data_IF_979980848898
#
_entry.id   IF_979980848898
#
_cell.length_a   1.000
_cell.length_b   1.000
_cell.length_c   1.000
_cell.angle_alpha   90.00
_cell.angle_beta   90.00
_cell.angle_gamma   90.00
#
_symmetry.space_group_name_H-M   'P 1'
#
loop_
_entity.id
_entity.type
_entity.pdbx_description
1 polymer ?
#
# COMPACT_ATOMS: atom_id res chain seq x y z
N UNK A 1 -2.75 13.16 15.19
CA UNK A 1 -1.53 13.13 14.15
C UNK A 1 -0.64 12.40 14.61
N UNK A 2 -0.06 11.99 13.53
CA UNK A 2 1.65 11.39 13.63
C UNK A 2 1.91 11.59 14.96
N UNK A 3 2.62 12.85 15.29
CA UNK A 3 3.07 12.80 16.50
C UNK A 3 2.58 12.29 17.88
N UNK A 4 1.27 12.34 17.56
CA UNK A 4 0.50 11.81 19.03
C UNK A 4 0.37 10.50 18.77
N UNK A 5 0.25 9.79 17.61
CA UNK A 5 0.38 8.53 17.64
C UNK A 5 1.57 7.39 17.59
N UNK A 6 2.87 8.63 17.71
CA UNK A 6 3.99 8.04 18.34
C UNK A 6 3.80 7.89 19.57
N UNK A 7 3.57 8.99 20.72
CA UNK A 7 3.43 9.12 21.84
C UNK A 7 2.40 7.75 22.24
N UNK A 8 1.30 7.37 21.91
CA UNK A 8 0.74 6.30 22.21
C UNK A 8 1.40 5.08 21.84
N UNK A 9 2.32 4.84 20.95
CA UNK A 9 2.58 3.77 20.69
C UNK A 9 4.01 3.16 21.55
N UNK A 10 4.55 4.41 21.94
CA UNK A 10 5.60 4.19 22.58
C UNK A 10 4.86 3.87 24.56
N UNK A 11 3.95 4.70 24.84
CA UNK A 11 3.51 4.21 25.85
C UNK A 11 2.60 2.64 26.04
N UNK A 12 1.94 2.08 25.08
CA UNK A 12 1.05 0.94 24.91
C UNK A 12 1.86 0.40 24.11
N UNK A 13 2.11 0.51 23.01
CA UNK A 13 2.49 -0.62 21.78
C UNK A 13 3.68 -1.04 22.31
N UNK A 14 4.97 -0.06 22.44
CA UNK A 14 6.28 -0.41 22.73
C UNK A 14 6.55 -1.95 23.87
N UNK A 15 6.09 -1.55 25.04
CA UNK A 15 5.82 -2.46 25.96
C UNK A 15 5.51 -4.26 25.49
N UNK A 16 4.67 -4.19 24.81
CA UNK A 16 4.14 -5.61 24.28
C UNK A 16 4.69 -6.10 22.96
N UNK A 17 5.38 -5.01 22.18
CA UNK A 17 6.22 -5.76 20.72
C UNK A 17 7.68 -5.95 21.54
N UNK A 18 8.30 -5.17 22.72
CA UNK A 18 9.40 -5.64 23.84
C UNK A 18 9.82 -6.89 23.96
N UNK A 19 8.12 -7.15 25.02
CA UNK A 19 7.61 -8.65 25.71
C UNK A 19 7.66 -9.86 24.04
N UNK A 20 7.30 -9.65 22.99
CA UNK A 20 7.45 -10.55 22.04
C UNK A 20 8.40 -11.03 21.78
N UNK A 21 9.25 -9.80 21.40
CA UNK A 21 10.69 -10.10 20.85
C UNK A 21 11.42 -10.85 21.66
N UNK A 22 11.60 -10.41 23.08
CA UNK A 22 11.89 -10.95 24.51
C UNK A 22 11.57 -12.56 24.20
N UNK A 23 10.14 -13.13 24.17
CA UNK A 23 9.65 -14.03 23.31
C UNK A 23 10.05 -15.05 22.43
N UNK A 24 10.09 -14.61 21.41
CA UNK A 24 10.36 -14.50 19.95
C UNK A 24 12.08 -15.25 20.29
N UNK A 25 12.70 -14.21 20.88
CA UNK A 25 14.47 -14.66 21.33
C UNK A 25 14.45 -16.08 21.85
N UNK A 26 13.67 -16.57 23.29
CA UNK A 26 14.04 -17.67 24.10
C UNK A 26 13.03 -18.53 22.76
N UNK A 27 12.22 -18.56 21.91
CA UNK A 27 11.29 -19.97 21.55
C UNK A 27 13.14 -19.86 20.14
N UNK A 28 12.98 -19.45 19.45
CA UNK A 28 14.33 -20.21 18.77
C UNK A 28 15.36 -20.68 19.36
N UNK A 29 15.65 -20.46 20.62
CA UNK A 29 16.34 -21.64 21.08
C UNK A 29 15.59 -23.18 21.92
N UNK A 30 14.67 -22.68 21.83
CA UNK A 30 13.56 -24.08 21.83
C UNK A 30 13.18 -24.95 21.11
N UNK A 31 13.21 -24.19 19.68
CA UNK A 31 12.36 -25.19 18.25
C UNK A 31 13.56 -25.35 17.93
N UNK A 32 13.67 -26.70 17.05
CA UNK A 32 14.35 -27.05 15.81
C UNK A 32 14.20 -26.30 14.63
N UNK A 33 15.11 -25.37 14.11
CA UNK A 33 15.25 -24.53 13.02
C UNK A 33 14.48 -24.82 11.92
N UNK A 34 14.64 -25.96 11.49
CA UNK A 34 14.33 -26.98 10.08
C UNK A 34 12.68 -27.11 10.34
N UNK A 35 12.36 -27.10 11.62
CA UNK A 35 10.32 -27.15 11.52
C UNK A 35 10.03 -25.68 11.01
N UNK A 36 8.71 -25.94 10.78
CA UNK A 36 7.88 -24.90 10.48
C UNK A 36 7.64 -23.68 11.18
N UNK A 37 7.53 -23.81 12.37
CA UNK A 37 7.57 -22.49 13.74
C UNK A 37 9.03 -22.30 14.23
N UNK A 38 10.45 -23.05 13.29
CA UNK A 38 11.62 -21.73 13.69
C UNK A 38 11.47 -21.17 12.20
N UNK A 39 11.23 -21.87 11.23
CA UNK A 39 11.35 -20.82 9.92
C UNK A 39 10.66 -19.45 10.26
N UNK A 40 9.23 -19.77 10.70
CA UNK A 40 8.49 -18.21 11.22
C UNK A 40 9.28 -17.57 12.02
N UNK A 41 9.54 -18.44 13.08
CA UNK A 41 10.52 -17.61 14.04
C UNK A 41 11.73 -16.50 13.33
N UNK A 42 12.65 -17.42 13.06
CA UNK A 42 13.65 -17.37 12.41
C UNK A 42 13.66 -15.58 11.17
N UNK A 43 12.59 -16.04 10.43
CA UNK A 43 12.38 -15.60 9.24
C UNK A 43 12.25 -13.63 9.90
N UNK A 44 11.03 -14.16 11.45
CA UNK A 44 10.72 -12.36 12.20
C UNK A 44 11.38 -11.90 12.58
N UNK A 45 12.74 -12.96 13.73
CA UNK A 45 13.84 -11.97 14.26
C UNK A 45 14.88 -11.55 13.04
N UNK A 46 14.76 -11.89 11.00
CA UNK A 46 15.46 -11.34 10.77
C UNK A 46 14.71 -10.14 10.33
N UNK A 47 14.01 -9.43 10.47
CA UNK A 47 12.82 -8.64 10.49
C UNK A 47 12.50 -7.44 11.63
N UNK A 48 13.21 -7.94 12.56
CA UNK A 48 13.07 -7.16 13.89
C UNK A 48 13.12 -5.40 14.00
N UNK A 49 13.90 -4.79 13.30
CA UNK A 49 13.88 -3.71 13.37
C UNK A 49 12.76 -3.07 11.66
N UNK A 50 12.54 -3.54 11.31
CA UNK A 50 11.53 -3.08 9.99
C UNK A 50 9.98 -3.47 10.26
N UNK A 51 9.64 -4.89 10.82
CA UNK A 51 8.65 -4.71 12.09
C UNK A 51 8.48 -3.82 13.07
N UNK A 52 9.43 -3.39 13.60
CA UNK A 52 9.54 -2.06 14.47
C UNK A 52 8.96 -1.11 14.28
N UNK A 53 9.46 -0.26 12.88
CA UNK A 53 9.80 1.10 12.57
C UNK A 53 8.23 1.77 13.06
N UNK A 54 7.06 1.33 12.57
CA UNK A 54 5.78 1.73 13.08
C UNK A 54 5.55 2.09 14.23
N UNK A 55 6.28 1.39 15.16
CA UNK A 55 6.51 2.49 16.78
C UNK A 55 7.23 3.46 16.70
N UNK A 56 7.97 4.46 15.88
CA UNK A 56 8.78 5.34 16.07
C UNK A 56 8.27 6.46 15.14
N UNK A 57 7.72 5.88 13.93
CA UNK A 57 7.32 6.66 13.46
C UNK A 57 5.70 6.85 13.30
N UNK A 58 4.82 7.27 13.65
CA UNK A 58 3.21 7.47 13.61
C UNK A 58 2.54 7.49 12.74
N UNK A 59 3.02 7.94 11.40
CA UNK A 59 2.80 8.11 10.17
C UNK A 59 2.58 6.53 9.00
N UNK A 60 3.78 5.93 9.71
CA UNK A 60 3.29 4.30 9.25
C UNK A 60 2.24 3.59 10.06
N UNK A 61 1.45 2.66 9.27
CA UNK A 61 0.59 1.81 9.66
C UNK A 61 1.73 0.46 10.29
N UNK A 62 0.71 0.27 11.00
CA UNK A 62 1.09 -1.30 11.64
C UNK A 62 1.06 -2.22 10.55
N UNK A 63 0.21 -2.07 10.16
CA UNK A 63 -0.32 -3.58 8.99
C UNK A 63 0.12 -2.72 7.72
N UNK A 64 0.06 -4.08 6.52
CA UNK A 64 -0.24 -3.43 5.19
C UNK A 64 -1.23 -3.91 5.10
N UNK A 65 -2.82 -3.84 5.34
CA UNK A 65 -3.66 -4.41 5.06
C UNK A 65 -4.53 -2.96 3.95
N UNK A 66 -3.85 -2.09 3.83
CA UNK A 66 -4.14 -1.07 3.05
C UNK A 66 -3.91 -1.63 1.06
N UNK A 67 -2.78 -1.92 1.47
CA UNK A 67 -1.77 -2.20 0.37
C UNK A 67 -2.33 -3.35 -0.38
N UNK A 68 -2.83 -4.36 0.83
CA UNK A 68 -3.66 -5.56 0.53
C UNK A 68 -5.16 -5.75 0.08
N UNK A 69 -5.50 -4.70 0.75
CA UNK A 69 -6.83 -4.66 -0.24
C UNK A 69 -7.00 -3.40 -1.43
N UNK A 70 -5.49 -2.85 -1.50
CA UNK A 70 -5.67 -2.10 -2.79
C UNK A 70 -4.79 -3.19 -4.52
N UNK A 71 -4.46 -4.19 -3.87
CA UNK A 71 -4.40 -5.18 -4.64
C UNK A 71 -5.18 -6.73 -5.19
N UNK A 72 -5.94 -6.45 -3.77
CA UNK A 72 -7.02 -7.90 -4.15
C UNK A 72 -7.62 -7.49 -5.43
N UNK A 73 -8.35 -6.41 -6.01
CA UNK A 73 -8.62 -6.06 -7.34
C UNK A 73 -8.06 -7.14 -8.44
N UNK A 74 -6.61 -6.67 -8.35
CA UNK A 74 -5.73 -6.89 -9.60
C UNK A 74 -5.71 -8.45 -9.02
N UNK A 75 -5.33 -9.37 -8.08
CA UNK A 75 -5.56 -10.52 -7.50
C UNK A 75 -6.55 -11.74 -8.40
N UNK A 76 -7.56 -11.03 -8.29
CA UNK A 76 -9.04 -11.58 -8.64
C UNK A 76 -9.42 -11.30 -9.93
N UNK A 77 -8.69 -10.24 -10.77
CA UNK A 77 -9.42 -9.72 -11.93
C UNK A 77 -7.80 -10.93 -13.00
N UNK A 78 -6.69 -10.91 -12.61
CA UNK A 78 -5.48 -11.74 -13.12
C UNK A 78 -6.09 -13.27 -13.63
N UNK A 79 -6.73 -13.74 -13.37
CA UNK A 79 -7.45 -14.77 -13.79
C UNK A 79 -9.02 -14.92 -14.45
N UNK A 80 -9.41 -13.78 -14.54
CA UNK A 80 -10.76 -13.65 -15.41
C UNK A 80 -10.13 -12.63 -16.56
N UNK A 81 -8.89 -11.85 -16.56
CA UNK A 81 -8.78 -10.81 -18.09
C UNK A 81 -7.74 -12.03 -18.95
N UNK A 82 -8.61 -12.25 -20.02
CA UNK A 82 -8.44 -12.99 -20.97
C UNK A 82 -7.30 -12.31 -22.32
N UNK A 83 -7.06 -10.80 -22.04
CA UNK A 83 -6.36 -10.15 -22.90
C UNK A 83 -4.91 -9.76 -22.18
N UNK A 84 -4.51 -10.09 -21.30
CA UNK A 84 -3.72 -9.77 -20.21
C UNK A 84 -2.52 -10.62 -20.00
N UNK A 85 -1.96 -11.32 -21.15
CA UNK A 85 -1.09 -12.30 -21.43
C UNK A 85 0.22 -11.73 -21.54
N UNK A 86 0.94 -10.76 -21.96
CA UNK A 86 2.01 -10.43 -22.06
C UNK A 86 2.90 -9.39 -20.92
N UNK A 87 3.84 -9.44 -20.82
CA UNK A 87 4.66 -8.31 -19.73
C UNK A 87 3.88 -6.75 -19.88
N UNK A 88 4.02 -6.76 -21.59
CA UNK A 88 3.63 -5.03 -21.42
C UNK A 88 2.05 -5.08 -21.71
N UNK A 89 1.70 -6.03 -21.25
CA UNK A 89 0.01 -5.96 -21.09
C UNK A 89 -0.67 -5.52 -19.26
N UNK A 90 0.40 -6.29 -18.95
CA UNK A 90 0.81 -6.56 -17.40
C UNK A 90 1.34 -5.14 -16.75
N UNK A 91 2.27 -4.44 -17.98
CA UNK A 91 2.88 -3.46 -17.50
C UNK A 91 1.79 -2.20 -17.31
N UNK A 92 0.84 -2.47 -18.73
CA UNK A 92 -0.07 -0.91 -18.92
C UNK A 92 -1.08 -1.30 -17.94
N UNK A 93 -1.53 -2.59 -17.93
CA UNK A 93 -2.37 -2.77 -16.72
C UNK A 93 -2.18 -1.94 -15.39
N UNK A 94 -1.30 -2.30 -14.60
CA UNK A 94 -0.39 -1.69 -13.56
C UNK A 94 -0.28 0.03 -13.84
N UNK A 95 -0.12 0.60 -14.42
CA UNK A 95 -0.38 2.03 -14.81
C UNK A 95 -1.70 3.07 -14.77
N UNK A 96 -2.34 2.24 -15.36
CA UNK A 96 -4.16 2.51 -15.24
C UNK A 96 -4.55 2.04 -13.80
N UNK A 97 -4.31 0.88 -13.25
CA UNK A 97 -4.73 0.70 -11.64
C UNK A 97 -3.83 1.11 -10.88
N UNK A 98 -2.60 1.67 -10.86
CA UNK A 98 -2.17 2.63 -10.24
C UNK A 98 -2.57 4.50 -10.24
N UNK A 99 -3.06 4.61 -11.50
CA UNK A 99 -3.84 6.12 -11.93
C UNK A 99 -5.17 6.02 -10.75
N UNK A 100 -5.90 5.10 -10.81
CA UNK A 100 -6.97 4.89 -10.41
C UNK A 100 -7.73 4.38 -9.07
N UNK A 101 -6.41 4.10 -8.37
CA UNK A 101 -5.98 3.90 -6.74
C UNK A 101 -5.65 5.28 -5.96
N UNK A 102 -4.88 5.86 -7.30
CA UNK A 102 -4.06 7.49 -6.71
C UNK A 102 -5.62 8.21 -6.54
N UNK A 103 -6.36 7.99 -7.69
CA UNK A 103 -8.14 9.08 -7.63
C UNK A 103 -8.45 8.80 -6.15
N UNK A 104 -8.81 7.85 -6.33
CA UNK A 104 -9.64 6.97 -4.98
C UNK A 104 -8.93 7.04 -3.35
N UNK A 105 -7.58 7.37 -3.43
CA UNK A 105 -6.96 7.81 -2.51
C UNK A 105 -6.84 9.15 -2.27
N UNK A 106 -7.33 10.01 -3.37
CA UNK A 106 -7.62 11.81 -3.08
C UNK A 106 -8.69 12.09 -3.26
N UNK A 107 -9.89 11.17 -2.88
CA UNK A 107 -11.08 11.35 -2.93
C UNK A 107 -11.99 11.63 -4.22
N UNK A 108 -11.20 11.29 -5.31
CA UNK A 108 -12.05 11.71 -6.82
C UNK A 108 -12.32 10.06 -7.21
N UNK A 109 -13.62 10.17 -7.67
CA UNK A 109 -14.45 9.07 -8.18
C UNK A 109 -13.45 8.46 -9.56
N UNK A 110 -13.22 7.33 -9.76
CA UNK A 110 -12.34 7.17 -10.69
C UNK A 110 -12.56 7.24 -11.88
N UNK A 111 -13.97 6.77 -12.06
CA UNK A 111 -14.64 6.72 -13.51
C UNK A 111 -14.66 7.88 -13.72
N UNK A 112 -15.27 9.18 -13.20
CA UNK A 112 -15.80 10.43 -13.69
C UNK A 112 -13.97 10.86 -13.72
N UNK A 113 -13.27 10.98 -12.83
CA UNK A 113 -12.09 11.54 -13.04
C UNK A 113 -11.27 10.92 -14.43
N UNK A 114 -11.34 9.91 -14.68
CA UNK A 114 -10.59 8.84 -16.10
C UNK A 114 -11.61 9.70 -17.30
N UNK A 115 -13.21 10.00 -17.16
CA UNK A 115 -13.48 10.21 -18.25
C UNK A 115 -13.50 11.11 -18.49
N UNK A 116 -13.59 12.63 -18.01
CA UNK A 116 -12.92 14.22 -17.85
C UNK A 116 -11.65 14.20 -18.31
N UNK A 117 -10.45 13.16 -17.67
CA UNK A 117 -9.29 13.43 -18.75
C UNK A 117 -9.35 13.16 -20.00
N UNK A 118 -9.79 11.75 -20.56
CA UNK A 118 -10.19 11.39 -21.88
C UNK A 118 -10.63 12.37 -22.56
N UNK A 119 -11.42 12.97 -21.92
CA UNK A 119 -12.59 14.02 -22.63
C UNK A 119 -11.41 15.17 -22.90
N UNK A 120 -10.69 15.50 -22.01
CA UNK A 120 -9.98 16.66 -22.51
C UNK A 120 -8.22 16.24 -23.06
N UNK A 121 -8.08 15.21 -22.80
CA UNK A 121 -6.54 14.69 -23.70
C UNK A 121 -6.41 15.49 -24.89
N UNK A 122 -7.42 15.06 -25.95
CA UNK A 122 -6.98 15.69 -27.34
C UNK A 122 -6.82 16.48 -27.92
N UNK A 123 -7.24 17.84 -26.74
CA UNK A 123 -6.93 19.25 -26.64
C UNK A 123 -6.46 19.64 -26.25
N UNK A 124 -5.79 19.22 -24.99
CA UNK A 124 -5.38 19.45 -23.93
C UNK A 124 -3.26 19.61 -23.95
N UNK A 125 -2.93 20.84 -23.66
CA UNK A 125 -1.37 21.18 -23.84
C UNK A 125 -0.45 20.53 -23.02
N UNK A 126 0.60 20.03 -23.97
CA UNK A 126 1.33 18.53 -23.37
C UNK A 126 1.96 18.78 -22.32
N UNK A 127 2.62 20.09 -22.26
CA UNK A 127 3.23 21.27 -21.14
C UNK A 127 2.36 20.64 -20.08
N UNK A 128 0.96 21.06 -19.55
CA UNK A 128 0.16 21.04 -18.62
C UNK A 128 -0.76 19.52 -18.60
N UNK A 129 0.13 18.22 -19.25
CA UNK A 129 -0.57 17.39 -18.51
C UNK A 129 -0.44 16.97 -17.46
N UNK A 130 0.34 17.26 -16.12
CA UNK A 130 0.75 17.18 -15.83
C UNK A 130 -0.70 17.57 -14.23
N UNK A 131 -1.49 18.40 -14.98
CA UNK A 131 -2.53 18.90 -13.96
C UNK A 131 -3.80 18.23 -14.34
N UNK A 132 -3.90 17.06 -15.05
CA UNK A 132 -5.00 16.38 -15.43
C UNK A 132 -4.88 15.13 -14.47
N UNK A 133 -3.10 14.93 -13.48
CA UNK A 133 -3.05 13.50 -13.06
C UNK A 133 -4.29 14.10 -11.37
N UNK A 134 -4.31 12.32 -11.12
CA UNK A 134 -5.64 11.77 -10.03
C UNK A 134 -5.20 13.31 -8.46
N UNK A 135 -4.63 14.10 -8.22
CA UNK A 135 -4.01 14.70 -7.14
C UNK A 135 -5.13 15.55 -6.29
N UNK A 136 -4.90 15.78 -5.18
CA UNK A 136 -5.75 16.99 -4.51
C UNK A 136 -6.29 18.03 -5.34
N UNK A 137 -5.24 18.69 -6.00
CA UNK A 137 -5.22 19.89 -6.66
C UNK A 137 -6.18 19.72 -7.84
N UNK A 138 -6.34 18.35 -8.42
CA UNK A 138 -7.46 18.44 -9.16
C UNK A 138 -9.01 18.47 -9.46
N UNK A 139 -9.34 19.08 -10.55
CA UNK A 139 -10.40 19.94 -10.87
C UNK A 139 -11.29 19.65 -12.21
N UNK A 140 -12.40 18.89 -12.09
CA UNK A 140 -13.01 18.90 -12.97
C UNK A 140 -13.73 19.65 -13.99
N UNK A 141 -13.83 19.49 -15.23
CA UNK A 141 -14.41 20.50 -16.19
C UNK A 141 -15.82 21.01 -16.26
N UNK A 142 -16.39 20.37 -15.68
CA UNK A 142 -17.68 20.82 -15.50
C UNK A 142 -18.04 20.22 -13.95
N UNK A 143 -18.77 21.30 -12.71
CA UNK A 143 -18.96 20.78 -11.60
C UNK A 143 -20.26 20.07 -11.97
N UNK A 144 -20.52 18.70 -11.55
CA UNK A 144 -21.73 18.18 -10.93
C UNK A 144 -22.48 19.00 -9.58
#
# INVERSE_FOLDING_TARGET
APATTTVWRQRYSRPIVDKLWLWLEQQKDACPESSALGKAINYILKRRETLSRFLDDGSLPLDNNRCERAIRPVVMGRSNWLFAGSLAAGTRAAQIMSLLETAKMNGLEPHAWLTDVLTRLPSWPEERLHELLPFPEYRFATPE
#
